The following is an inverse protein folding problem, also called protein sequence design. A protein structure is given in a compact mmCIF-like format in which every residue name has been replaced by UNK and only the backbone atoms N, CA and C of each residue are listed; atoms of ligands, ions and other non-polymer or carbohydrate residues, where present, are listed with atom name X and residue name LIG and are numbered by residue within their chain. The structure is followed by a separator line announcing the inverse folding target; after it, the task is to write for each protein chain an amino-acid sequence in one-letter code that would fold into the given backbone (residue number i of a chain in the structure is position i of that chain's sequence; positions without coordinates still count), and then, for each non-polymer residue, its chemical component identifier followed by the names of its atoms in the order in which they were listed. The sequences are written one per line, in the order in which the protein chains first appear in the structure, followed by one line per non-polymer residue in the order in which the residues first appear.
data_IF_590841894905
#
_entry.id   IF_590841894905
#
_cell.length_a   1.000
_cell.length_b   1.000
_cell.length_c   1.000
_cell.angle_alpha   90.00
_cell.angle_beta   90.00
_cell.angle_gamma   90.00
#
_symmetry.space_group_name_H-M   'P 1'
#
loop_
_entity.id
_entity.type
_entity.pdbx_description
1 polymer ?
#
# COMPACT_ATOMS: atom_id res chain seq x y z
N UNK A 1 -17.96 3.09 25.01
CA UNK A 1 -17.49 4.65 24.95
C UNK A 1 -18.20 5.70 24.89
N UNK A 2 -17.71 7.03 25.46
CA UNK A 2 -18.46 7.87 26.16
C UNK A 2 -18.99 9.27 24.97
N UNK A 3 -19.83 9.71 25.81
CA UNK A 3 -20.75 10.78 24.35
C UNK A 3 -19.77 12.29 23.75
N UNK A 4 -18.45 11.69 24.77
CA UNK A 4 -17.15 12.81 24.03
C UNK A 4 -16.61 12.19 23.35
N UNK A 5 -16.64 10.70 22.45
CA UNK A 5 -15.92 10.33 21.57
C UNK A 5 -16.67 10.54 20.31
N UNK A 6 -17.80 10.55 20.34
CA UNK A 6 -19.20 10.99 19.43
C UNK A 6 -19.11 12.45 19.06
N UNK A 7 -18.95 12.90 19.76
CA UNK A 7 -18.96 14.63 19.66
C UNK A 7 -17.05 15.23 19.13
N UNK A 8 -15.95 14.35 18.99
CA UNK A 8 -14.44 14.26 19.05
C UNK A 8 -14.87 13.41 17.49
N UNK A 9 -15.67 12.93 17.23
CA UNK A 9 -15.70 12.19 16.00
C UNK A 9 -16.34 13.42 14.57
N UNK A 10 -17.04 13.39 15.56
CA UNK A 10 -18.57 14.45 14.40
C UNK A 10 -17.46 15.97 14.35
N UNK A 11 -16.79 16.03 14.77
CA UNK A 11 -16.30 17.73 15.35
C UNK A 11 -14.98 17.38 13.85
N UNK A 12 -14.43 16.74 14.21
CA UNK A 12 -12.97 15.66 13.41
C UNK A 12 -13.79 15.72 11.82
N UNK A 13 -15.07 15.12 11.68
CA UNK A 13 -15.71 14.61 10.35
C UNK A 13 -16.31 16.63 10.13
N UNK A 14 -16.73 16.98 10.55
CA UNK A 14 -16.89 18.60 9.99
C UNK A 14 -15.51 19.47 9.24
N UNK A 15 -14.08 18.92 10.51
CA UNK A 15 -12.87 19.57 9.57
C UNK A 15 -12.64 19.39 8.40
N UNK A 16 -12.96 17.87 8.01
CA UNK A 16 -13.03 17.25 6.82
C UNK A 16 -13.41 17.99 5.43
N UNK A 17 -14.48 18.37 5.99
CA UNK A 17 -15.60 19.10 4.91
C UNK A 17 -14.97 20.79 3.85
N UNK A 18 -14.35 20.13 3.04
CA UNK A 18 -13.69 21.29 2.39
C UNK A 18 -14.69 21.13 1.02
N UNK A 19 -13.73 22.13 0.40
CA UNK A 19 -14.24 22.39 -1.04
C UNK A 19 -14.27 21.36 -1.98
N UNK A 20 -13.37 20.38 -1.88
CA UNK A 20 -13.46 19.26 -2.75
C UNK A 20 -14.74 17.77 -1.99
N UNK A 21 -14.79 18.26 -0.98
CA UNK A 21 -16.13 17.43 -0.43
C UNK A 21 -17.51 18.22 -0.78
N UNK A 22 -17.66 18.77 -0.94
CA UNK A 22 -18.37 20.00 -1.38
C UNK A 22 -19.23 19.58 -2.38
N UNK A 23 -17.83 19.64 -3.42
CA UNK A 23 -17.67 19.54 -4.66
C UNK A 23 -18.14 17.97 -5.06
N UNK A 24 -17.95 16.82 -4.67
CA UNK A 24 -18.25 15.69 -4.37
C UNK A 24 -19.81 15.25 -3.91
N UNK A 25 -20.20 15.91 -2.85
CA UNK A 25 -21.62 15.92 -2.76
C UNK A 25 -22.52 16.02 -4.01
N UNK A 26 -22.07 17.77 -4.05
CA UNK A 26 -22.88 18.28 -5.36
C UNK A 26 -22.98 17.90 -6.90
N UNK A 27 -22.13 17.24 -7.41
CA UNK A 27 -21.33 16.13 -8.55
C UNK A 27 -21.92 15.02 -8.75
N UNK A 28 -22.17 14.42 -7.24
CA UNK A 28 -22.27 12.73 -7.62
C UNK A 28 -23.99 12.73 -8.02
N UNK A 29 -24.18 12.09 -9.20
CA UNK A 29 -25.14 11.56 -9.72
C UNK A 29 -26.04 10.64 -9.04
N UNK A 30 -25.35 9.20 -8.35
CA UNK A 30 -25.30 8.47 -7.92
C UNK A 30 -25.53 6.97 -9.11
N UNK A 31 -25.20 7.19 -10.27
CA UNK A 31 -25.47 6.25 -11.08
C UNK A 31 -25.05 5.06 -10.91
N UNK A 32 -24.43 4.89 -9.89
CA UNK A 32 -24.00 3.40 -9.58
C UNK A 32 -22.44 2.70 -9.71
N UNK A 33 -21.92 3.10 -10.91
CA UNK A 33 -20.58 2.77 -11.54
C UNK A 33 -19.37 2.61 -10.63
N UNK A 34 -19.31 3.15 -9.54
CA UNK A 34 -17.93 3.04 -8.39
C UNK A 34 -18.62 1.75 -7.62
N UNK A 35 -19.70 1.20 -7.78
CA UNK A 35 -20.66 0.01 -7.07
C UNK A 35 -19.60 -1.37 -7.74
N UNK A 36 -20.11 -1.12 -9.15
CA UNK A 36 -19.46 -2.30 -9.78
C UNK A 36 -18.15 -2.21 -9.92
N UNK A 37 -17.26 -1.57 -9.31
CA UNK A 37 -15.89 -1.24 -9.50
C UNK A 37 -15.97 -1.51 -8.14
N UNK A 38 -16.08 -1.92 -7.34
CA UNK A 38 -15.47 -1.98 -5.56
C UNK A 38 -15.71 -3.87 -5.64
N UNK A 39 -14.76 -4.48 -5.04
CA UNK A 39 -14.43 -5.30 -5.17
C UNK A 39 -15.50 -6.07 -4.31
N UNK A 40 -15.50 -5.65 -2.92
CA UNK A 40 -16.36 -5.71 -1.57
C UNK A 40 -17.91 -5.91 -2.07
N UNK A 41 -17.99 -5.22 -3.03
CA UNK A 41 -19.88 -4.97 -3.43
C UNK A 41 -19.86 -6.22 -4.62
N UNK A 42 -19.01 -6.22 -5.51
CA UNK A 42 -19.11 -7.11 -6.39
C UNK A 42 -19.32 -8.91 -6.29
N UNK A 43 -18.68 -9.16 -5.22
CA UNK A 43 -18.02 -10.65 -4.49
C UNK A 43 -19.22 -10.89 -4.03
N UNK A 44 -19.86 -9.98 -3.02
CA UNK A 44 -20.48 -10.03 -2.18
C UNK A 44 -22.26 -9.85 -2.31
N UNK A 45 -22.31 -8.65 -3.04
CA UNK A 45 -24.07 -8.19 -3.30
C UNK A 45 -24.17 -7.43 -2.46
N UNK A 46 -23.50 -7.07 -1.47
CA UNK A 46 -24.16 -6.20 -0.44
C UNK A 46 -24.09 -4.96 -0.67
N UNK A 47 -25.48 -3.99 -0.74
CA UNK A 47 -25.73 -2.27 -0.94
C UNK A 47 -25.02 -1.64 0.03
N UNK A 48 -24.63 -2.12 1.24
CA UNK A 48 -24.48 -1.48 1.87
C UNK A 48 -22.21 -1.19 1.65
N UNK A 49 -22.41 -1.93 0.71
CA UNK A 49 -20.47 -2.21 0.36
C UNK A 49 -20.10 -1.12 -0.25
N UNK A 50 -21.21 -0.41 -1.10
CA UNK A 50 -20.87 -0.04 -2.29
C UNK A 50 -19.87 1.58 -1.72
N UNK A 51 -19.27 2.22 -2.72
CA UNK A 51 -18.39 3.53 -1.77
C UNK A 51 -19.20 4.50 -1.95
N UNK A 52 -19.97 4.58 -2.30
CA UNK A 52 -21.15 6.15 -2.39
C UNK A 52 -21.08 6.06 -0.68
N UNK A 53 -21.97 4.77 -0.25
CA UNK A 53 -22.51 4.85 1.20
C UNK A 53 -21.53 4.49 2.22
N UNK A 54 -20.16 4.46 1.93
CA UNK A 54 -19.79 3.95 2.98
C UNK A 54 -18.91 5.87 3.58
N UNK A 55 -19.73 6.79 2.89
CA UNK A 55 -19.31 7.93 2.79
C UNK A 55 -20.83 8.81 3.51
N UNK A 56 -21.53 8.41 3.91
CA UNK A 56 -22.91 8.26 3.91
C UNK A 56 -23.14 9.44 5.23
N UNK A 57 -22.67 8.80 6.43
CA UNK A 57 -22.61 9.96 7.39
C UNK A 57 -21.76 11.24 7.31
N UNK A 58 -21.07 11.17 6.46
CA UNK A 58 -20.53 12.57 6.01
C UNK A 58 -21.24 13.84 5.01
N UNK A 59 -22.12 13.08 4.31
CA UNK A 59 -23.45 13.75 3.55
C UNK A 59 -23.86 14.01 3.96
N UNK A 60 -24.74 13.09 5.49
CA UNK A 60 -25.60 14.38 6.15
C UNK A 60 -24.92 15.40 6.23
N UNK A 61 -23.71 15.10 7.50
CA UNK A 61 -23.17 15.90 8.32
C UNK A 61 -23.22 17.55 7.33
N UNK A 62 -22.48 17.25 5.67
CA UNK A 62 -22.40 18.14 4.70
C UNK A 62 -23.56 19.04 4.87
N UNK A 63 -24.65 18.03 4.20
CA UNK A 63 -26.42 18.71 3.76
C UNK A 63 -26.94 19.27 5.15
N UNK A 64 -26.42 18.91 6.28
CA UNK A 64 -26.97 19.57 7.71
C UNK A 64 -26.47 21.14 8.11
N UNK A 65 -25.02 20.95 7.65
CA UNK A 65 -24.08 22.08 7.82
C UNK A 65 -24.28 23.26 6.84
N UNK A 66 -24.77 23.05 5.75
CA UNK A 66 -23.85 23.83 4.48
C UNK A 66 -25.09 23.61 3.22
N UNK A 67 -26.16 23.05 3.07
CA UNK A 67 -27.03 23.22 2.36
C UNK A 67 -28.43 24.34 2.35
N UNK A 68 -28.92 25.02 2.35
CA UNK A 68 -30.23 26.10 2.69
C UNK A 68 -31.26 24.75 3.16
N UNK A 69 -31.52 23.66 2.58
CA UNK A 69 -32.68 22.96 2.74
C UNK A 69 -32.16 21.82 4.13
N UNK A 70 -31.43 21.78 4.07
CA UNK A 70 -30.72 20.58 4.96
C UNK A 70 -30.12 21.42 6.44
N UNK A 71 -29.97 23.01 6.53
CA UNK A 71 -30.29 23.59 7.99
C UNK A 71 -31.33 23.82 8.26
N UNK A 72 -32.54 24.08 7.25
CA UNK A 72 -33.82 24.43 7.65
C UNK A 72 -34.68 22.78 8.17
N UNK A 73 -34.20 21.83 7.38
CA UNK A 73 -34.78 20.31 8.23
C UNK A 73 -34.14 20.36 9.74
N UNK A 74 -32.88 20.85 9.67
CA UNK A 74 -32.44 20.67 11.10
C UNK A 74 -32.85 21.86 12.13
N UNK A 75 -32.75 23.02 12.07
CA UNK A 75 -33.80 24.07 12.51
C UNK A 75 -34.85 22.90 13.16
N UNK A 76 -36.08 22.65 12.23
CA UNK A 76 -37.02 21.86 12.60
C UNK A 76 -37.16 20.48 13.49
N UNK A 77 -36.24 20.27 13.45
CA UNK A 77 -35.66 18.90 13.75
C UNK A 77 -36.05 17.50 13.22
N UNK A 78 -35.99 17.73 11.77
CA UNK A 78 -36.58 16.90 11.16
C UNK A 78 -35.09 16.34 10.19
N UNK A 79 -33.71 16.29 10.88
CA UNK A 79 -32.91 15.97 10.45
C UNK A 79 -32.36 14.54 11.34
N UNK A 80 -31.96 13.70 11.08
CA UNK A 80 -31.48 12.34 11.45
C UNK A 80 -29.78 12.81 11.82
N UNK A 81 -29.90 12.39 13.45
CA UNK A 81 -28.67 12.74 14.13
C UNK A 81 -27.66 11.46 13.81
N UNK A 82 -26.21 11.82 13.76
CA UNK A 82 -25.46 10.44 13.94
C UNK A 82 -25.21 10.29 15.33
N UNK A 83 -25.53 9.52 14.97
CA UNK A 83 -25.56 8.33 16.96
C UNK A 83 -24.06 7.51 16.99
N UNK A 84 -23.56 7.69 18.02
CA UNK A 84 -22.43 5.91 18.61
C UNK A 84 -22.84 5.04 17.88
N UNK A 85 -23.93 4.80 18.17
CA UNK A 85 -24.49 3.23 17.31
C UNK A 85 -24.45 3.17 16.17
N UNK A 86 -24.23 4.57 15.11
CA UNK A 86 -24.14 4.06 13.68
C UNK A 86 -22.89 4.08 13.70
N UNK A 87 -22.14 5.18 14.09
CA UNK A 87 -20.52 5.34 13.53
C UNK A 87 -20.05 3.52 13.69
N UNK A 88 -20.09 2.99 14.91
CA UNK A 88 -20.15 1.45 15.56
C UNK A 88 -19.76 0.75 14.32
N UNK A 89 -21.39 1.46 13.92
CA UNK A 89 -21.49 -0.08 12.37
C UNK A 89 -21.21 0.60 11.35
N UNK A 90 -20.85 1.69 11.15
CA UNK A 90 -19.82 1.93 10.00
C UNK A 90 -18.01 1.96 10.02
N UNK A 91 -18.03 1.22 11.04
CA UNK A 91 -16.40 0.31 11.72
C UNK A 91 -16.12 -0.35 10.04
N UNK A 92 -17.30 -1.27 10.21
CA UNK A 92 -16.71 -2.49 9.87
C UNK A 92 -17.23 -2.13 8.13
N UNK A 93 -18.18 -1.06 7.69
CA UNK A 93 -18.02 -0.96 6.12
C UNK A 93 -17.15 -0.09 5.89
N UNK A 94 -16.46 0.77 6.38
CA UNK A 94 -15.03 1.86 5.67
C UNK A 94 -13.95 1.01 6.03
N UNK A 95 -13.74 0.52 7.06
CA UNK A 95 -12.20 -0.48 7.16
C UNK A 95 -12.14 -1.55 6.52
N UNK A 96 -13.19 -2.51 7.18
CA UNK A 96 -13.21 -4.08 6.75
C UNK A 96 -13.29 -4.00 5.22
N UNK A 97 -14.61 -3.30 4.14
CA UNK A 97 -14.99 -3.70 3.38
C UNK A 97 -14.15 -2.59 2.31
N UNK A 98 -12.89 -1.92 3.21
CA UNK A 98 -12.13 -0.54 1.40
C UNK A 98 -10.91 -0.72 1.80
N UNK A 99 -10.10 -0.99 1.14
CA UNK A 99 -8.47 -1.37 0.85
C UNK A 99 -7.62 0.04 0.04
N UNK A 100 -8.37 1.44 0.10
CA UNK A 100 -8.10 2.28 -0.59
C UNK A 100 -7.30 2.20 -1.94
N UNK A 101 -8.04 1.28 -2.34
CA UNK A 101 -7.78 1.05 -4.06
C UNK A 101 -7.61 1.66 -5.30
N UNK A 102 -8.85 2.42 -5.16
CA UNK A 102 -9.19 3.50 -5.97
C UNK A 102 -9.98 3.47 -7.22
N UNK A 103 -10.02 1.99 -7.13
CA UNK A 103 -10.52 1.97 -8.75
C UNK A 103 -12.22 2.73 -8.55
N UNK A 104 -13.02 2.75 -7.90
CA UNK A 104 -14.10 3.54 -7.72
C UNK A 104 -14.12 5.01 -8.21
N UNK A 105 -12.68 5.46 -7.85
CA UNK A 105 -12.22 6.89 -8.46
C UNK A 105 -12.16 7.10 -9.87
N UNK A 106 -11.85 5.93 -10.19
CA UNK A 106 -11.00 5.57 -11.88
C UNK A 106 -12.26 5.84 -12.67
N UNK A 107 -13.49 4.83 -12.04
CA UNK A 107 -14.67 4.70 -13.08
C UNK A 107 -15.75 5.79 -13.21
N UNK A 108 -15.22 6.61 -11.93
CA UNK A 108 -16.00 7.55 -11.78
C UNK A 108 -16.55 9.20 -12.99
N UNK A 109 -17.59 9.11 -13.45
CA UNK A 109 -17.81 9.38 -14.50
C UNK A 109 -17.70 11.04 -14.80
N UNK A 110 -17.61 11.80 -12.99
CA UNK A 110 -17.53 13.02 -13.02
C UNK A 110 -16.20 13.14 -12.24
N UNK A 111 -15.30 12.55 -12.12
CA UNK A 111 -13.79 12.44 -11.81
C UNK A 111 -13.58 12.43 -10.21
N UNK A 112 -14.45 12.04 -9.83
CA UNK A 112 -14.83 12.41 -8.21
C UNK A 112 -13.47 11.11 -7.34
N UNK A 113 -12.97 11.90 -6.41
CA UNK A 113 -11.83 11.22 -5.54
C UNK A 113 -12.92 10.29 -4.40
N UNK A 114 -13.58 9.53 -4.90
CA UNK A 114 -14.74 8.54 -3.75
C UNK A 114 -13.56 7.96 -3.24
N UNK A 115 -12.13 7.56 -3.16
CA UNK A 115 -10.89 6.80 -2.20
C UNK A 115 -10.50 8.18 -1.29
N UNK A 116 -10.50 9.30 -1.71
CA UNK A 116 -9.94 10.31 -1.24
C UNK A 116 -11.78 10.94 0.07
N UNK A 117 -12.30 10.80 -0.33
CA UNK A 117 -13.71 10.59 0.45
C UNK A 117 -13.84 9.69 1.84
N UNK A 118 -13.85 8.28 1.30
CA UNK A 118 -13.29 7.49 2.27
C UNK A 118 -11.86 7.45 3.54
N UNK A 119 -10.86 8.35 3.20
CA UNK A 119 -10.29 8.46 3.90
C UNK A 119 -10.60 10.10 4.83
N UNK A 120 -11.01 10.66 4.21
CA UNK A 120 -11.87 12.08 4.85
C UNK A 120 -13.09 11.32 6.26
N UNK A 121 -13.24 10.21 5.75
CA UNK A 121 -14.52 9.70 6.56
C UNK A 121 -13.50 8.84 7.77
N UNK A 122 -12.53 8.02 7.19
CA UNK A 122 -11.84 7.63 8.72
C UNK A 122 -11.14 8.45 9.44
N UNK A 123 -10.52 9.67 8.84
CA UNK A 123 -9.92 10.28 9.78
C UNK A 123 -11.27 11.01 11.17
N UNK A 124 -12.41 11.52 10.46
CA UNK A 124 -13.63 11.46 11.73
C UNK A 124 -13.42 9.98 12.72
N UNK A 125 -13.31 9.20 12.42
CA UNK A 125 -13.74 7.97 12.57
C UNK A 125 -12.65 7.97 14.13
N UNK A 126 -11.40 7.70 13.37
CA UNK A 126 -9.94 7.94 14.18
C UNK A 126 -10.37 8.92 15.22
N UNK A 127 -10.15 9.76 14.86
CA UNK A 127 -10.50 10.78 15.92
C UNK A 127 -11.49 10.76 17.17
N UNK A 128 -12.60 10.21 16.69
CA UNK A 128 -13.36 9.27 17.48
C UNK A 128 -13.29 8.34 18.59
N UNK A 129 -12.18 7.55 18.01
CA UNK A 129 -12.26 6.22 18.97
C UNK A 129 -12.98 5.36 17.81
N UNK A 130 -13.59 5.02 16.84
CA UNK A 130 -14.14 4.62 16.11
C UNK A 130 -13.38 3.40 14.91
N UNK A 131 -12.10 3.48 15.23
CA UNK A 131 -10.96 2.80 14.10
C UNK A 131 -11.26 1.39 15.08
N UNK A 132 -11.11 0.57 14.27
CA UNK A 132 -10.44 -1.07 14.57
C UNK A 132 -9.40 -1.05 15.61
N UNK A 133 -9.56 -2.60 16.33
CA UNK A 133 -8.54 -2.38 17.43
C UNK A 133 -7.35 -2.79 17.25
N UNK A 134 -7.47 -3.67 16.15
CA UNK A 134 -6.40 -3.96 15.30
C UNK A 134 -5.19 -3.06 14.21
N UNK A 135 -6.05 -2.06 13.93
CA UNK A 135 -5.34 -0.58 13.03
C UNK A 135 -4.59 0.39 14.36
N UNK A 136 -5.61 0.59 15.53
CA UNK A 136 -5.31 1.17 16.71
C UNK A 136 -3.73 0.57 17.20
N UNK A 137 -3.29 -0.72 17.70
CA UNK A 137 -2.81 -1.31 18.08
C UNK A 137 -1.63 -1.30 17.07
N UNK A 138 -1.49 -1.47 16.09
CA UNK A 138 -0.68 -1.29 14.98
C UNK A 138 -0.21 0.21 14.92
N UNK A 139 -1.07 0.92 14.95
CA UNK A 139 -0.70 2.40 14.93
C UNK A 139 0.28 2.95 15.86
N UNK A 140 -0.30 2.61 17.46
CA UNK A 140 0.65 2.92 18.56
C UNK A 140 1.47 2.10 18.78
N UNK A 141 2.26 0.76 17.94
CA UNK A 141 3.13 0.36 17.96
C UNK A 141 4.04 0.91 16.37
N UNK A 142 3.81 1.55 15.61
CA UNK A 142 4.12 2.01 14.64
C UNK A 142 4.61 3.25 14.97
N UNK A 143 3.99 3.93 15.64
CA UNK A 143 4.52 5.12 16.57
C UNK A 143 5.68 5.30 17.51
N UNK A 144 5.48 4.15 18.62
CA UNK A 144 6.04 3.94 19.98
C UNK A 144 7.37 3.45 19.00
N UNK A 145 7.96 2.45 17.95
CA UNK A 145 8.57 1.99 17.83
C UNK A 145 9.09 1.59 16.47
N UNK A 146 8.38 2.74 15.63
CA UNK A 146 8.91 2.45 13.87
C UNK A 146 8.35 1.86 13.26
N UNK A 147 7.72 0.50 13.78
CA UNK A 147 6.94 -1.02 12.95
C UNK A 147 5.52 -1.04 13.25
N UNK A 148 4.69 -1.17 12.94
CA UNK A 148 3.34 -1.82 12.86
C UNK A 148 2.94 -2.87 13.21
N UNK A 149 3.90 -4.02 13.56
CA UNK A 149 3.94 -5.50 12.96
C UNK A 149 5.14 -5.70 14.77
N UNK A 150 5.73 -4.30 15.43
CA UNK A 150 6.82 -4.37 15.99
C UNK A 150 8.40 -5.26 16.06
N UNK A 151 8.08 -5.08 14.78
CA UNK A 151 9.61 -5.30 14.39
C UNK A 151 10.99 -4.34 14.80
N UNK A 152 12.21 -4.49 15.41
CA UNK A 152 12.67 -3.95 16.05
C UNK A 152 14.31 -4.22 15.24
N UNK A 153 14.91 -3.32 15.93
CA UNK A 153 16.65 -2.95 14.82
C UNK A 153 17.15 -4.83 15.26
N UNK A 154 17.03 -5.61 16.17
CA UNK A 154 17.91 -7.02 16.57
C UNK A 154 17.29 -8.13 15.28
N UNK A 155 15.95 -7.52 15.22
CA UNK A 155 15.35 -8.59 14.02
C UNK A 155 15.46 -8.07 12.62
N UNK A 156 16.10 -7.13 12.23
CA UNK A 156 16.42 -6.70 11.28
C UNK A 156 18.32 -6.88 11.08
N UNK A 157 19.23 -7.22 12.09
CA UNK A 157 20.11 -7.26 12.30
C UNK A 157 20.55 -8.78 12.17
N UNK A 158 19.75 -9.73 12.61
CA UNK A 158 19.79 -10.93 12.58
C UNK A 158 19.55 -11.85 11.05
N UNK A 159 19.10 -10.95 10.24
CA UNK A 159 18.34 -10.84 8.28
C UNK A 159 19.30 -10.64 7.84
N UNK A 160 20.15 -9.16 8.12
CA UNK A 160 21.51 -8.75 7.97
C UNK A 160 22.27 -9.50 7.71
N UNK A 161 22.89 -10.19 8.97
CA UNK A 161 23.43 -11.44 8.76
C UNK A 161 23.37 -12.87 8.46
N UNK A 162 22.34 -12.86 8.01
CA UNK A 162 21.37 -14.06 7.41
C UNK A 162 22.10 -13.92 5.92
N UNK A 163 21.53 -12.52 5.47
CA UNK A 163 21.69 -12.09 4.18
C UNK A 163 23.43 -12.06 3.79
N UNK A 164 24.31 -11.49 4.36
CA UNK A 164 25.38 -10.94 4.09
C UNK A 164 26.55 -12.76 4.30
N UNK A 165 25.92 -13.88 4.93
CA UNK A 165 26.08 -15.08 5.24
C UNK A 165 25.73 -15.72 3.77
N UNK A 166 24.91 -15.58 3.29
CA UNK A 166 24.34 -16.20 1.68
C UNK A 166 24.76 -15.76 0.55
N UNK A 167 24.96 -14.46 0.68
CA UNK A 167 25.29 -13.61 -0.16
C UNK A 167 26.44 -13.60 -0.80
N UNK A 168 27.50 -13.54 0.82
CA UNK A 168 28.58 -13.09 0.82
C UNK A 168 29.22 -12.03 0.97
N UNK A 169 27.97 -10.76 0.84
CA UNK A 169 28.34 -9.36 0.75
C UNK A 169 28.06 -8.93 1.72
N UNK A 170 28.73 -7.26 1.94
CA UNK A 170 28.12 -6.93 3.40
C UNK A 170 26.88 -5.67 2.92
N UNK A 171 26.11 -6.08 3.80
CA UNK A 171 25.19 -5.02 4.27
C UNK A 171 25.33 -4.00 4.76
N UNK A 172 25.32 -2.19 4.18
CA UNK A 172 25.36 -1.26 4.60
C UNK A 172 24.81 -0.46 5.57
N UNK A 173 24.78 -0.23 7.09
CA UNK A 173 23.67 0.53 7.42
C UNK A 173 24.45 1.71 8.13
N UNK A 174 23.70 2.72 8.15
CA UNK A 174 24.03 4.24 8.40
C UNK A 174 25.33 4.99 7.80
N UNK A 175 25.53 4.25 6.47
CA UNK A 175 26.36 5.22 5.60
C UNK A 175 25.71 6.09 5.47
N UNK A 176 26.69 7.46 5.45
CA UNK A 176 26.28 8.62 5.29
C UNK A 176 26.77 8.99 3.70
N UNK A 177 26.21 10.09 2.90
CA UNK A 177 26.71 9.98 1.63
C UNK A 177 26.56 8.87 0.56
N UNK A 178 25.90 7.92 0.59
CA UNK A 178 25.42 7.25 0.38
C UNK A 178 23.87 7.37 -1.04
N UNK A 179 23.85 6.80 -2.64
CA UNK A 179 23.35 7.09 -3.42
C UNK A 179 21.73 6.75 -2.84
N UNK A 180 21.69 5.64 -2.55
CA UNK A 180 20.23 5.01 -1.66
C UNK A 180 19.99 4.77 -0.26
N UNK A 181 19.08 5.27 0.04
CA UNK A 181 18.29 5.11 1.29
C UNK A 181 17.52 3.58 1.01
N UNK A 182 17.19 2.22 1.59
CA UNK A 182 16.62 1.31 1.39
C UNK A 182 15.74 1.41 2.42
N UNK A 183 14.23 1.52 2.08
CA UNK A 183 13.20 1.52 3.69
C UNK A 183 13.40 -0.31 3.30
N UNK A 184 12.50 -0.95 4.16
CA UNK A 184 11.79 -2.03 4.43
C UNK A 184 10.66 -2.19 4.79
N UNK A 185 9.92 -3.13 5.15
CA UNK A 185 8.50 -2.97 5.42
C UNK A 185 8.60 -4.74 6.00
N UNK A 186 7.86 -3.93 7.69
CA UNK A 186 7.90 -5.41 8.40
C UNK A 186 7.64 -6.76 7.89
N UNK A 187 6.67 -7.15 6.58
CA UNK A 187 6.17 -7.96 6.17
C UNK A 187 7.79 -8.91 5.64
N UNK A 188 8.54 -7.67 4.61
CA UNK A 188 9.91 -8.46 3.83
C UNK A 188 10.58 -8.56 4.77
N UNK A 189 10.68 -8.19 6.06
CA UNK A 189 11.86 -8.69 7.54
C UNK A 189 11.37 -9.99 8.01
N UNK A 190 10.32 -10.05 8.02
CA UNK A 190 9.68 -10.83 9.22
C UNK A 190 9.29 -11.92 8.08
N UNK A 191 8.65 -12.43 6.64
CA UNK A 191 8.17 -13.50 5.58
C UNK A 191 8.84 -13.38 4.59
N UNK A 192 9.49 -12.42 4.03
CA UNK A 192 10.55 -12.68 2.53
C UNK A 192 11.71 -11.88 2.93
N UNK A 193 12.74 -12.94 3.79
CA UNK A 193 14.48 -12.43 4.24
C UNK A 193 14.89 -11.91 2.57
N UNK A 194 14.73 -13.24 1.54
CA UNK A 194 14.88 -12.78 0.10
C UNK A 194 15.37 -11.74 -0.70
N UNK A 195 14.00 -10.99 -0.17
CA UNK A 195 14.21 -9.55 -0.61
C UNK A 195 15.54 -8.55 -0.48
N UNK A 196 15.93 -8.97 1.03
CA UNK A 196 17.13 -8.40 1.19
C UNK A 196 18.51 -8.83 0.44
N UNK A 197 18.51 -10.32 0.52
CA UNK A 197 19.06 -10.99 -0.42
C UNK A 197 19.16 -9.99 -1.97
N UNK A 198 18.14 -10.17 -2.50
CA UNK A 198 17.90 -9.93 -3.95
C UNK A 198 18.42 -8.16 -3.74
N UNK A 199 18.31 -7.34 -3.07
CA UNK A 199 18.68 -6.15 -3.09
C UNK A 199 20.26 -5.83 -2.96
N UNK A 200 20.76 -6.67 -2.37
CA UNK A 200 22.07 -6.98 -2.32
C UNK A 200 22.63 -7.22 -3.02
N UNK A 201 22.37 -8.34 -4.05
CA UNK A 201 22.60 -8.90 -5.19
C UNK A 201 22.49 -7.50 -6.38
N UNK A 202 21.45 -7.24 -6.44
CA UNK A 202 21.42 -5.88 -7.39
C UNK A 202 21.92 -5.34 -7.14
N UNK A 203 22.10 -4.28 -5.93
CA UNK A 203 23.20 -3.04 -5.82
C UNK A 203 25.16 -3.30 -6.47
N UNK A 204 25.10 -4.31 -5.76
CA UNK A 204 26.64 -4.84 -5.90
C UNK A 204 26.66 -5.30 -7.64
N UNK A 205 25.90 -5.77 -8.67
CA UNK A 205 26.11 -6.32 -9.67
C UNK A 205 25.92 -4.57 -10.56
N UNK A 206 25.32 -3.42 -10.07
CA UNK A 206 25.16 -2.96 -10.77
C UNK A 206 25.95 -1.28 -10.28
N UNK A 207 26.52 -1.55 -8.91
CA UNK A 207 28.26 -0.72 -8.57
C UNK A 207 27.59 0.35 -7.78
N UNK A 208 26.11 0.40 -7.25
CA UNK A 208 25.61 1.40 -6.92
C UNK A 208 25.58 1.48 -5.03
N UNK A 209 25.93 2.77 -4.27
CA UNK A 209 26.08 2.63 -2.95
C UNK A 209 24.95 2.97 -2.27
N UNK A 210 24.40 1.98 -1.62
CA UNK A 210 22.81 2.17 -0.92
C UNK A 210 23.55 1.89 0.62
N UNK A 211 22.51 2.26 1.49
CA UNK A 211 22.35 1.99 3.09
C UNK A 211 20.79 1.76 3.41
N UNK A 212 21.08 0.77 4.54
CA UNK A 212 19.81 0.87 5.31
C UNK A 212 20.04 1.95 6.55
N UNK A 213 18.87 2.64 7.30
CA UNK A 213 19.29 3.12 8.72
C UNK A 213 18.55 2.37 9.57
N UNK A 214 19.68 2.25 10.87
CA UNK A 214 19.47 1.85 12.45
C UNK A 214 17.85 2.20 12.99
N UNK A 215 17.42 3.76 12.24
CA UNK A 215 16.70 4.85 13.35
C UNK A 215 15.35 4.69 12.25
N UNK A 216 15.29 4.09 11.26
CA UNK A 216 14.22 4.37 10.60
C UNK A 216 14.36 3.45 9.38
N UNK A 217 14.60 2.37 9.30
CA UNK A 217 14.50 1.05 8.59
C UNK A 217 12.85 0.56 7.67
N UNK A 218 11.82 0.32 8.93
CA UNK A 218 10.39 0.40 8.15
C UNK A 218 9.59 1.61 7.60
N UNK A 219 9.02 1.36 6.80
CA UNK A 219 8.11 2.10 6.42
C UNK A 219 6.86 2.27 6.08
N UNK A 220 6.38 1.14 6.64
CA UNK A 220 4.90 0.80 6.46
C UNK A 220 4.18 1.92 7.43
N UNK A 221 3.00 2.76 6.75
CA UNK A 221 2.26 4.05 7.14
C UNK A 221 1.17 3.68 7.71
N UNK A 222 1.12 3.61 8.63
CA UNK A 222 -0.41 2.94 9.74
C UNK A 222 -0.96 4.05 9.59
N UNK A 223 -0.80 5.39 9.70
CA UNK A 223 -1.33 6.30 9.64
C UNK A 223 -2.47 6.78 8.48
N UNK A 224 -1.68 6.90 7.57
CA UNK A 224 -2.77 6.62 6.05
C UNK A 224 -3.91 5.54 6.35
N UNK A 225 -3.61 4.56 6.65
CA UNK A 225 -4.18 3.27 6.81
C UNK A 225 -5.87 3.77 8.09
N UNK A 226 -5.28 4.15 9.04
CA UNK A 226 -6.50 4.06 10.12
C UNK A 226 -7.01 5.53 9.98
N UNK A 227 -6.06 6.25 9.28
CA UNK A 227 -7.15 7.68 8.74
C UNK A 227 -6.41 8.97 10.08
N UNK A 228 -5.27 8.59 10.26
CA UNK A 228 -4.98 9.75 11.12
C UNK A 228 -3.70 10.34 10.27
N UNK A 229 -4.19 11.79 10.26
CA UNK A 229 -2.74 12.59 9.74
C UNK A 229 -1.55 12.79 10.06
N UNK A 230 -2.02 12.93 11.13
CA UNK A 230 -0.44 13.45 12.49
C UNK A 230 0.12 11.92 12.80
N UNK A 231 -0.59 11.10 12.48
CA UNK A 231 0.27 9.68 12.53
C UNK A 231 0.80 9.26 11.52
N UNK A 232 0.42 9.57 10.26
CA UNK A 232 0.97 9.52 9.16
C UNK A 232 1.77 10.38 8.74
N UNK A 233 2.04 12.09 8.99
CA UNK A 233 3.13 12.92 9.01
C UNK A 233 4.38 12.80 9.93
N UNK A 234 4.02 11.73 11.17
CA UNK A 234 5.12 11.43 12.49
C UNK A 234 5.98 10.67 11.32
N UNK A 235 5.35 9.38 11.20
CA UNK A 235 5.98 8.73 10.39
C UNK A 235 6.48 8.79 9.00
N UNK A 236 6.25 9.33 7.80
CA UNK A 236 7.06 10.37 7.10
C UNK A 236 8.11 11.25 7.69
N UNK A 237 7.89 11.89 8.85
CA UNK A 237 9.00 12.81 9.18
C UNK A 237 9.98 11.91 9.41
N UNK A 238 10.19 10.76 10.05
CA UNK A 238 11.28 10.20 10.56
C UNK A 238 11.94 9.47 9.37
N UNK A 239 11.22 9.02 8.20
CA UNK A 239 12.27 8.59 6.80
C UNK A 239 12.81 9.85 6.66
N UNK A 240 12.20 10.92 6.05
CA UNK A 240 12.60 12.22 5.78
C UNK A 240 13.57 12.90 7.05
N UNK A 241 13.86 12.76 8.53
CA UNK A 241 15.09 13.19 8.96
C UNK A 241 16.15 11.99 8.81
N UNK A 242 15.66 11.02 8.93
CA UNK A 242 16.99 9.74 8.17
C UNK A 242 17.70 9.70 7.13
N UNK A 243 16.74 9.95 5.87
CA UNK A 243 17.42 10.63 4.50
C UNK A 243 18.46 11.70 5.00
N UNK A 244 18.14 12.89 5.74
CA UNK A 244 18.18 14.28 5.53
C UNK A 244 19.68 13.99 6.24
N UNK A 245 19.92 13.18 7.45
CA UNK A 245 20.83 12.44 8.06
C UNK A 245 22.11 12.50 7.39
N UNK A 246 21.36 11.37 6.89
CA UNK A 246 22.61 10.27 6.04
C UNK A 246 23.04 10.85 4.57
N UNK A 247 22.60 11.98 4.22
CA UNK A 247 22.48 13.25 2.72
C UNK A 247 22.72 12.08 1.89
N UNK A 248 21.28 11.20 2.15
CA UNK A 248 21.62 10.04 0.80
C UNK A 248 20.64 11.00 -0.51
N UNK A 249 20.95 10.48 -1.96
CA UNK A 249 20.06 11.34 -3.27
C UNK A 249 18.38 10.40 -3.20
N UNK A 250 18.51 9.49 -3.19
CA UNK A 250 16.80 8.99 -3.28
C UNK A 250 16.86 7.65 -2.03
N UNK A 251 15.43 7.94 -1.36
CA UNK A 251 15.03 7.31 -0.64
C UNK A 251 14.13 5.94 -1.73
N UNK A 252 14.43 4.77 -1.26
CA UNK A 252 14.18 3.60 -1.54
C UNK A 252 12.39 3.33 -1.13
N UNK A 253 11.06 2.86 -1.43
CA UNK A 253 10.28 2.61 -1.10
C UNK A 253 10.41 0.74 -0.89
N UNK A 254 9.83 0.45 0.34
CA UNK A 254 9.71 -1.11 0.06
C UNK A 254 9.16 -1.72 -1.19
N UNK A 255 8.63 -2.94 -1.57
CA UNK A 255 7.64 -3.65 -2.16
C UNK A 255 6.12 -3.30 -1.48
N UNK A 256 5.85 -2.06 -1.00
CA UNK A 256 4.77 -1.52 -0.25
C UNK A 256 3.97 -0.24 -0.86
N UNK A 257 3.12 -0.40 -1.98
CA UNK A 257 2.65 0.28 -2.57
C UNK A 257 1.95 1.75 -1.42
N UNK A 258 1.34 1.35 -0.40
CA UNK A 258 1.18 2.13 0.75
C UNK A 258 2.39 3.28 1.16
N UNK A 259 3.40 2.71 1.50
CA UNK A 259 4.28 3.29 2.13
C UNK A 259 4.95 4.12 1.18
N UNK A 260 5.18 3.70 -0.30
CA UNK A 260 5.53 4.61 -1.63
C UNK A 260 4.57 6.23 -1.44
N UNK A 261 3.12 5.40 -2.02
CA UNK A 261 2.08 6.59 -1.61
C UNK A 261 2.46 7.43 -0.65
N UNK A 262 2.21 7.18 0.40
CA UNK A 262 2.52 8.05 1.84
C UNK A 262 3.85 8.93 1.80
N UNK A 263 5.28 8.29 0.98
CA UNK A 263 6.23 9.14 1.47
C UNK A 263 6.18 10.14 0.27
N UNK A 264 5.80 9.34 -0.91
CA UNK A 264 6.15 10.30 -2.50
C UNK A 264 5.10 11.09 -2.65
N UNK A 265 3.88 11.09 -2.69
CA UNK A 265 2.91 11.79 -3.11
C UNK A 265 1.96 12.54 -2.10
N UNK A 266 2.13 12.01 -0.48
CA UNK A 266 1.75 12.99 0.76
C UNK A 266 2.52 13.57 1.11
N UNK A 267 3.40 13.03 1.31
CA UNK A 267 4.88 13.30 2.47
C UNK A 267 4.90 14.79 2.48
N UNK A 268 5.62 14.96 1.47
CA UNK A 268 5.81 17.03 1.41
C UNK A 268 4.46 17.79 1.96
N UNK A 269 3.24 17.33 1.62
CA UNK A 269 2.08 18.08 2.20
C UNK A 269 1.87 17.35 3.77
N UNK A 270 2.46 16.42 4.45
CA UNK A 270 2.05 15.95 5.10
C UNK A 270 3.16 16.50 6.38
N UNK A 271 4.23 16.30 6.10
CA UNK A 271 5.57 16.95 7.01
C UNK A 271 5.59 18.41 6.32
N UNK A 272 4.52 19.03 5.59
CA UNK A 272 5.00 20.69 5.28
C UNK A 272 6.20 21.08 4.72
N UNK A 273 6.92 20.63 3.93
CA UNK A 273 8.32 20.92 3.34
C UNK A 273 8.85 19.73 2.17
N UNK A 274 9.28 20.76 1.59
CA UNK A 274 10.04 19.91 -0.30
C UNK A 274 11.14 18.46 0.42
N UNK A 275 11.31 18.24 -0.05
CA UNK A 275 12.34 17.01 -0.26
C UNK A 275 13.05 17.39 -0.77
N UNK A 276 14.82 17.33 -0.72
CA UNK A 276 16.23 17.45 -0.95
C UNK A 276 16.55 16.44 -1.56
N UNK A 277 15.68 15.48 -1.89
CA UNK A 277 16.12 14.13 -1.99
C UNK A 277 14.47 13.44 -3.10
N UNK A 278 15.25 12.26 -3.67
CA UNK A 278 14.18 11.56 -4.80
C UNK A 278 13.40 10.32 -4.37
N UNK A 279 12.44 10.33 -3.82
CA UNK A 279 11.86 9.00 -3.47
C UNK A 279 10.89 7.92 -4.85
N UNK A 280 11.28 7.14 -4.54
CA UNK A 280 11.15 6.33 -5.76
C UNK A 280 10.79 4.71 -5.26
N UNK A 281 10.11 3.97 -5.73
CA UNK A 281 9.63 2.72 -5.70
C UNK A 281 11.02 1.60 -5.92
N UNK A 282 11.12 0.98 -5.61
CA UNK A 282 12.53 -0.29 -6.10
C UNK A 282 12.00 -0.38 -7.40
N UNK A 283 11.18 -0.72 -7.85
CA UNK A 283 10.77 -1.27 -9.52
C UNK A 283 11.00 0.45 -10.23
N UNK A 284 11.44 1.13 -9.52
CA UNK A 284 11.25 2.10 -10.82
C UNK A 284 12.88 2.52 -11.08
N UNK A 285 14.06 2.35 -9.65
CA UNK A 285 15.14 2.41 -9.50
C UNK A 285 15.68 0.86 -10.40
N UNK A 286 15.18 -0.05 -10.35
CA UNK A 286 16.00 -1.30 -10.99
C UNK A 286 14.93 -1.15 -12.69
N UNK A 287 14.24 0.04 -12.84
CA UNK A 287 14.16 0.15 -14.27
C UNK A 287 14.56 0.66 -14.82
N UNK A 288 15.30 2.04 -14.07
CA UNK A 288 16.37 2.75 -14.73
C UNK A 288 17.22 2.25 -14.63
N UNK A 289 18.12 1.16 -13.89
CA UNK A 289 19.58 0.43 -13.87
C UNK A 289 19.12 -0.42 -14.72
N UNK A 290 17.88 -0.96 -15.38
CA UNK A 290 18.14 -1.80 -16.90
C UNK A 290 18.22 -0.76 -18.03
N UNK A 291 17.66 0.54 -17.82
CA UNK A 291 18.27 1.54 -19.05
C UNK A 291 18.96 1.96 -19.01
N UNK A 292 19.79 2.17 -17.84
CA UNK A 292 21.64 2.35 -18.03
C UNK A 292 22.18 1.44 -18.06
N UNK A 293 21.66 -0.42 -18.43
CA UNK A 293 22.54 -1.52 -18.79
C UNK A 293 23.06 -1.67 -17.66
N UNK A 294 22.97 -1.51 -16.60
CA UNK A 294 23.94 -2.27 -15.28
C UNK A 294 22.99 -3.05 -14.68
N UNK A 295 21.56 -3.44 -14.96
CA UNK A 295 21.02 -5.18 -14.40
C UNK A 295 21.52 -5.87 -15.87
N UNK A 296 22.75 -6.65 -15.69
CA UNK A 296 22.63 -8.00 -16.41
C UNK A 296 22.39 -9.41 -16.03
N UNK A 297 21.41 -9.70 -17.02
CA UNK A 297 20.66 -11.16 -16.72
C UNK A 297 20.90 -12.55 -17.46
N UNK A 298 21.54 -13.38 -17.09
CA UNK A 298 21.22 -14.35 -17.99
C UNK A 298 20.50 -16.19 -17.36
N UNK A 299 19.80 -16.61 -18.73
CA UNK A 299 19.05 -17.10 -18.43
C UNK A 299 17.38 -16.50 -18.97
N UNK A 300 16.51 -17.13 -18.85
CA UNK A 300 15.13 -16.89 -18.22
C UNK A 300 14.23 -17.97 -17.76
N UNK A 301 13.19 -16.84 -17.24
CA UNK A 301 11.87 -17.60 -16.74
C UNK A 301 11.08 -18.64 -17.79
N UNK A 302 11.25 -19.94 -17.64
CA UNK A 302 10.55 -20.86 -18.56
C UNK A 302 8.86 -20.99 -18.17
N UNK A 303 8.80 -20.97 -17.11
CA UNK A 303 7.35 -20.64 -16.34
C UNK A 303 6.76 -19.92 -17.21
N UNK A 304 5.01 -19.96 -16.96
CA UNK A 304 3.97 -19.14 -17.18
C UNK A 304 3.40 -18.45 -16.17
N UNK A 305 3.81 -17.52 -16.18
CA UNK A 305 3.45 -16.33 -14.84
C UNK A 305 2.64 -15.24 -15.50
N UNK A 306 1.82 -14.74 -14.57
CA UNK A 306 1.34 -13.73 -14.28
C UNK A 306 2.07 -12.75 -13.48
N UNK A 307 1.48 -11.02 -13.64
CA UNK A 307 2.04 -10.23 -12.93
C UNK A 307 0.26 -9.49 -11.90
N UNK A 308 0.39 -9.95 -10.28
CA UNK A 308 -0.81 -8.82 -9.99
C UNK A 308 -0.26 -7.33 -9.68
N UNK A 309 -0.79 -6.67 -10.45
CA UNK A 309 -0.39 -5.25 -10.13
C UNK A 309 -1.10 -4.62 -8.75
N UNK A 310 0.19 -4.11 -7.74
CA UNK A 310 -0.24 -3.58 -5.94
C UNK A 310 -1.42 -2.37 -6.87
N UNK A 311 -2.33 -2.26 -6.45
CA UNK A 311 -3.23 -1.04 -6.51
C UNK A 311 -2.95 0.45 -6.08
N UNK A 312 -2.43 0.36 -4.65
CA UNK A 312 -1.01 1.15 -4.52
C UNK A 312 0.00 1.88 -4.97
N UNK A 313 0.91 0.49 -5.64
CA UNK A 313 2.15 1.10 -6.45
C UNK A 313 1.17 1.24 -7.98
N UNK A 314 0.66 0.69 -8.60
CA UNK A 314 0.29 0.79 -10.19
C UNK A 314 -0.74 2.22 -9.82
N UNK A 315 -2.00 2.02 -9.77
CA UNK A 315 -3.10 3.02 -9.76
C UNK A 315 -2.93 3.92 -9.26
N UNK A 316 -2.06 4.10 -8.30
CA UNK A 316 -2.23 5.60 -7.21
C UNK A 316 -1.00 5.37 -7.08
N UNK A 317 -0.05 4.72 -7.29
CA UNK A 317 1.53 5.46 -7.68
C UNK A 317 1.55 5.82 -8.84
N UNK A 318 1.51 4.96 -9.75
CA UNK A 318 1.76 5.40 -11.23
C UNK A 318 2.87 4.64 -12.05
N UNK A 319 3.39 3.52 -10.71
CA UNK A 319 4.40 2.60 -11.44
C UNK A 319 3.94 1.43 -12.14
N UNK A 320 3.29 1.97 -13.34
CA UNK A 320 3.01 0.87 -14.52
C UNK A 320 3.53 0.02 -15.52
N UNK A 321 4.82 0.52 -16.17
CA UNK A 321 5.33 0.09 -17.30
C UNK A 321 6.73 -0.42 -16.96
N UNK A 322 7.16 0.10 -15.35
CA UNK A 322 8.20 -1.06 -14.75
C UNK A 322 8.43 -2.31 -14.58
N UNK A 323 7.30 -2.50 -13.96
CA UNK A 323 7.29 -4.32 -13.51
C UNK A 323 7.10 -4.87 -15.26
N UNK A 324 6.62 -4.68 -16.13
CA UNK A 324 6.58 -4.85 -17.37
C UNK A 324 7.68 -4.57 -18.20
N UNK A 325 8.56 -3.66 -18.24
CA UNK A 325 10.00 -3.80 -18.62
C UNK A 325 11.02 -4.55 -17.88
N UNK A 326 10.59 -4.63 -16.92
CA UNK A 326 11.64 -5.87 -16.01
C UNK A 326 10.96 -7.00 -16.21
N UNK A 327 10.00 -7.43 -16.32
CA UNK A 327 9.30 -8.99 -16.82
C UNK A 327 10.08 -9.18 -18.14
N UNK A 328 10.06 -8.30 -19.39
CA UNK A 328 10.52 -8.46 -20.21
C UNK A 328 12.06 -9.03 -20.56
N UNK A 329 12.93 -8.85 -19.62
CA UNK A 329 14.30 -8.87 -19.28
C UNK A 329 13.96 -10.63 -19.27
N UNK A 330 13.64 -11.44 -18.59
CA UNK A 330 13.54 -12.58 -17.97
C UNK A 330 12.19 -13.43 -18.54
N UNK A 331 11.39 -13.08 -18.21
CA UNK A 331 9.75 -14.28 -18.44
C UNK A 331 9.00 -13.60 -19.45
N UNK A 332 9.56 -14.68 -21.07
CA UNK A 332 8.83 -14.39 -22.18
C UNK A 332 8.06 -15.17 -22.46
N UNK A 333 7.61 -15.88 -21.26
CA UNK A 333 6.24 -16.52 -21.53
C UNK A 333 5.26 -15.90 -20.31
N UNK A 334 5.18 -14.76 -20.36
CA UNK A 334 4.81 -13.91 -19.33
C UNK A 334 3.05 -13.28 -19.90
N UNK A 335 1.83 -13.53 -19.15
CA UNK A 335 0.94 -13.37 -19.78
C UNK A 335 -0.22 -12.58 -18.76
N UNK A 336 -0.74 -11.53 -19.48
CA UNK A 336 -1.66 -10.06 -18.45
C UNK A 336 -2.94 -11.12 -17.77
N UNK A 337 -3.16 -10.74 -16.72
CA UNK A 337 -4.33 -10.58 -16.23
C UNK A 337 -5.89 -9.95 -17.33
N UNK A 338 -6.92 -10.58 -16.78
CA UNK A 338 -7.81 -9.69 -17.26
C UNK A 338 -7.62 -8.31 -16.38
N UNK A 339 -8.10 -7.39 -16.74
CA UNK A 339 -8.25 -6.29 -15.88
C UNK A 339 -7.05 -6.06 -15.48
N UNK A 340 -5.66 -5.65 -15.80
CA UNK A 340 -4.31 -5.38 -15.75
C UNK A 340 -4.17 -4.29 -15.39
N UNK A 341 -2.96 -3.70 -15.02
CA UNK A 341 -2.85 -2.34 -14.81
C UNK A 341 -3.15 -1.77 -14.01
N UNK A 342 -3.69 -0.30 -14.18
CA UNK A 342 -4.66 0.84 -13.32
C UNK A 342 -5.95 0.61 -13.37
N UNK A 343 -6.28 -0.64 -14.24
CA UNK A 343 -7.73 -1.18 -14.01
C UNK A 343 -7.82 -2.20 -13.52
N UNK A 344 -6.63 -3.01 -12.67
CA UNK A 344 -6.17 -4.10 -11.91
C UNK A 344 -7.58 -4.23 -10.97
N UNK A 345 -7.89 -5.38 -10.61
CA UNK A 345 -8.79 -5.65 -9.24
C UNK A 345 -7.59 -5.83 -7.83
N UNK A 346 -7.97 -5.70 -6.88
CA UNK A 346 -6.92 -5.30 -5.76
C UNK A 346 -7.15 -6.66 -5.36
N UNK A 347 -6.35 -7.09 -4.49
CA UNK A 347 -5.79 -8.27 -3.52
C UNK A 347 -6.77 -8.90 -2.28
N UNK A 348 -7.20 -7.29 -1.88
CA UNK A 348 -8.83 -7.66 -0.93
C UNK A 348 -7.63 -6.91 0.26
N UNK A 349 -6.41 -6.80 0.88
CA UNK A 349 -6.00 -6.83 1.89
C UNK A 349 -5.76 -5.76 2.25
N UNK A 350 -5.31 -4.44 1.57
CA UNK A 350 -4.53 -3.15 1.83
C UNK A 350 -5.84 -2.46 2.78
N UNK A 351 -5.27 -1.18 3.08
CA UNK A 351 -5.87 0.02 3.49
C UNK A 351 -6.04 -0.41 4.88
N UNK A 352 -5.47 -1.48 5.48
CA UNK A 352 -5.18 -1.97 7.05
C UNK A 352 -6.56 -2.98 6.98
N UNK A 353 -7.49 -3.67 5.93
CA UNK A 353 -8.33 -4.86 5.83
C UNK A 353 -7.36 -5.96 6.67
N UNK A 354 -6.25 -6.54 5.61
CA UNK A 354 -5.62 -7.66 6.94
C UNK A 354 -5.65 -7.66 8.33
N UNK A 355 -5.60 -6.25 9.07
CA UNK A 355 -5.32 -5.82 10.32
C UNK A 355 -6.43 -5.63 11.18
N UNK A 356 -7.61 -6.36 10.75
CA UNK A 356 -8.89 -6.47 11.00
C UNK A 356 -9.44 -8.13 11.05
N UNK A 357 -9.49 -8.84 12.19
CA UNK A 357 -9.53 -10.02 12.00
C UNK A 357 -11.27 -10.43 11.80
N UNK A 358 -11.88 -9.32 11.82
CA UNK A 358 -13.60 -9.32 11.73
C UNK A 358 -13.54 -9.12 10.34
N UNK A 359 -12.79 -9.33 9.50
CA UNK A 359 -12.79 -8.86 7.88
C UNK A 359 -12.31 -10.00 7.14
N UNK A 360 -12.13 -10.89 8.00
CA UNK A 360 -11.23 -12.29 7.41
C UNK A 360 -12.35 -12.69 6.35
N UNK A 361 -13.34 -13.08 6.94
CA UNK A 361 -14.78 -13.30 6.12
C UNK A 361 -15.31 -13.08 4.92
N UNK A 362 -15.08 -11.68 4.85
CA UNK A 362 -15.31 -10.79 3.24
C UNK A 362 -14.24 -10.71 2.38
N UNK A 363 -13.03 -10.50 3.56
CA UNK A 363 -11.64 -10.79 2.63
C UNK A 363 -11.99 -11.64 1.83
N UNK A 364 -11.88 -12.57 2.42
CA UNK A 364 -11.86 -14.16 1.41
C UNK A 364 -12.92 -14.03 0.69
N UNK A 365 -13.70 -13.88 0.91
CA UNK A 365 -15.55 -13.48 -0.14
C UNK A 365 -15.03 -12.76 -1.45
N UNK A 366 -14.10 -12.26 -0.60
CA UNK A 366 -14.09 -10.86 -2.37
C UNK A 366 -12.60 -11.26 -2.82
N UNK A 367 -11.75 -12.26 -2.51
CA UNK A 367 -10.73 -13.18 -3.37
C UNK A 367 -11.20 -14.15 -4.16
N UNK A 368 -12.69 -13.95 -4.33
CA UNK A 368 -13.05 -14.28 -5.49
C UNK A 368 -12.80 -14.58 -6.93
N UNK A 369 -12.73 -12.60 -6.78
CA UNK A 369 -12.22 -12.04 -7.89
C UNK A 369 -11.17 -12.50 -9.18
N UNK A 370 -10.03 -12.71 -7.62
CA UNK A 370 -8.88 -12.92 -7.98
C UNK A 370 -8.77 -13.91 -8.56
N UNK A 371 -9.63 -15.16 -7.82
CA UNK A 371 -9.30 -16.49 -8.46
C UNK A 371 -9.51 -17.03 -9.19
N UNK A 372 -11.12 -16.08 -10.12
CA UNK A 372 -12.09 -15.97 -11.15
C UNK A 372 -10.56 -15.40 -12.39
N UNK A 373 -9.85 -14.70 -11.83
CA UNK A 373 -8.56 -14.22 -12.70
C UNK A 373 -8.16 -15.46 -13.30
N UNK A 374 -7.29 -15.75 -12.21
CA UNK A 374 -6.22 -16.84 -12.20
C UNK A 374 -6.93 -18.51 -12.70
N UNK A 375 -8.33 -18.46 -12.67
CA UNK A 375 -8.92 -19.84 -12.95
C UNK A 375 -9.08 -19.88 -14.31
N UNK A 376 -8.57 -18.50 -15.16
CA UNK A 376 -9.05 -18.17 -16.57
C UNK A 376 -7.49 -18.45 -17.38
N UNK A 377 -6.59 -18.14 -16.42
CA UNK A 377 -5.09 -18.51 -17.05
C UNK A 377 -5.08 -20.18 -17.01
N UNK A 378 -3.96 -20.40 -17.80
CA UNK A 378 -3.01 -21.65 -17.85
C UNK A 378 -1.45 -20.94 -17.37
N UNK A 379 -1.39 -21.07 -16.35
CA UNK A 379 -0.28 -20.12 -15.83
C UNK A 379 0.37 -21.07 -14.50
N UNK A 380 1.54 -21.27 -14.11
CA UNK A 380 2.62 -22.28 -12.72
C UNK A 380 2.87 -21.07 -12.03
N UNK A 381 2.99 -19.76 -12.40
CA UNK A 381 3.50 -18.68 -11.01
C UNK A 381 2.77 -17.38 -11.20
N UNK A 382 2.26 -16.90 -10.41
CA UNK A 382 1.87 -15.57 -9.92
C UNK A 382 2.77 -14.50 -9.06
N UNK A 383 3.37 -13.48 -10.28
CA UNK A 383 4.44 -12.20 -9.87
C UNK A 383 3.89 -11.59 -8.81
N UNK A 384 4.09 -10.72 -7.94
CA UNK A 384 4.06 -9.37 -7.57
C UNK A 384 5.39 -8.24 -6.85
N UNK A 385 4.85 -7.14 -6.85
CA UNK A 385 5.49 -6.41 -5.92
C UNK A 385 4.89 -5.21 -4.75
N UNK A 386 4.51 -6.18 -3.78
CA UNK A 386 4.10 -6.00 -2.54
C UNK A 386 3.67 -7.08 -1.60
N UNK A 387 4.45 -7.05 -0.53
CA UNK A 387 4.78 -8.07 0.21
C UNK A 387 3.55 -8.65 0.90
N UNK A 388 2.92 -7.48 1.68
CA UNK A 388 1.42 -7.43 1.82
C UNK A 388 0.20 -8.14 0.65
N UNK A 389 0.45 -7.96 -0.69
CA UNK A 389 -0.51 -8.66 -1.84
C UNK A 389 0.20 -10.12 -1.79
N UNK A 390 1.23 -10.54 -1.64
CA UNK A 390 1.92 -11.42 -2.12
C UNK A 390 1.87 -12.24 -0.21
N UNK A 391 1.10 -12.23 0.77
CA UNK A 391 0.75 -12.83 1.93
C UNK A 391 -0.78 -12.78 1.80
N UNK A 392 -1.59 -12.18 0.93
CA UNK A 392 -2.62 -12.09 0.87
C UNK A 392 -3.26 -13.32 -0.08
N UNK A 393 -2.58 -13.13 -1.49
CA UNK A 393 -2.72 -13.65 -2.21
C UNK A 393 -2.21 -15.59 -2.02
N UNK A 394 -1.51 -15.47 -1.07
CA UNK A 394 -1.29 -16.82 -0.48
C UNK A 394 -1.83 -17.14 0.19
N UNK A 395 -2.62 -16.55 0.78
CA UNK A 395 -3.76 -17.38 2.21
C UNK A 395 -4.87 -17.96 0.88
N UNK A 396 -5.54 -16.32 0.24
CA UNK A 396 -6.10 -16.57 -1.09
C UNK A 396 -6.32 -18.17 -1.50
N UNK A 397 -5.09 -18.17 -2.15
CA UNK A 397 -4.94 -19.37 -2.74
C UNK A 397 -4.93 -20.52 -2.25
N UNK A 398 -4.37 -21.12 -0.96
CA UNK A 398 -4.66 -21.84 0.01
C UNK A 398 -5.61 -22.42 0.29
N UNK A 399 -6.59 -21.04 0.90
CA UNK A 399 -7.95 -21.56 1.19
C UNK A 399 -8.87 -21.76 0.13
N UNK A 400 -8.76 -21.95 -1.11
CA UNK A 400 -9.13 -22.32 -2.37
C UNK A 400 -9.05 -23.51 -3.13
N UNK A 401 -7.65 -24.23 -2.19
CA UNK A 401 -7.05 -25.55 -2.49
C UNK A 401 -6.74 -25.37 -4.31
N UNK A 402 -5.61 -23.66 -4.58
CA UNK A 402 -4.98 -23.91 -5.59
C UNK A 402 -3.23 -23.39 -5.49
N UNK A 403 -2.71 -24.43 -5.81
CA UNK A 403 -1.31 -25.35 -6.40
C UNK A 403 -0.64 -23.88 -6.74
N UNK A 404 -0.35 -22.99 -6.50
CA UNK A 404 -0.08 -21.75 -7.42
C UNK A 404 1.44 -20.88 -6.35
N UNK A 405 2.11 -21.03 -6.82
CA UNK A 405 3.49 -20.23 -6.25
C UNK A 405 3.01 -18.53 -6.28
N UNK A 406 3.61 -17.60 -5.22
CA UNK A 406 3.42 -16.23 -5.51
C UNK A 406 5.09 -16.10 -5.09
N UNK A 407 5.51 -15.08 -6.14
CA UNK A 407 7.09 -14.70 -5.97
C UNK A 407 6.78 -12.84 -6.09
N UNK A 408 8.07 -12.71 -5.53
CA UNK A 408 8.54 -11.30 -5.74
C UNK A 408 9.41 -11.03 -6.72
N UNK A 409 8.83 -9.71 -7.60
CA UNK A 409 9.79 -9.55 -8.77
C UNK A 409 11.01 -9.14 -8.40
N UNK A 410 11.49 -8.49 -7.50
CA UNK A 410 12.49 -8.34 -7.12
C UNK A 410 13.78 -9.07 -7.12
N UNK A 411 13.05 -10.56 -6.25
CA UNK A 411 13.64 -11.62 -5.88
C UNK A 411 13.60 -12.21 -7.17
N UNK A 412 12.95 -12.78 -7.96
CA UNK A 412 12.77 -13.36 -9.03
C UNK A 412 13.90 -12.51 -10.52
N UNK A 413 14.01 -11.34 -10.57
CA UNK A 413 15.20 -11.03 -11.10
C UNK A 413 16.49 -10.51 -10.71
N UNK A 414 16.73 -11.43 -9.72
CA UNK A 414 18.05 -11.02 -8.74
C UNK A 414 18.31 -12.64 -9.24
N UNK A 415 17.38 -13.36 -9.23
CA UNK A 415 18.05 -15.08 -9.38
C UNK A 415 18.71 -15.34 -10.43
N UNK A 416 18.20 -13.99 -11.79
CA UNK A 416 18.34 -14.26 -12.99
C UNK A 416 19.80 -13.15 -13.16
N UNK A 417 20.04 -12.60 -11.99
CA UNK A 417 21.46 -11.95 -12.50
C UNK A 417 22.13 -12.66 -12.98
N UNK A 418 23.15 -12.39 -14.01
CA UNK A 418 24.62 -12.90 -13.90
C UNK A 418 25.94 -12.60 -12.77
N UNK A 419 25.93 -14.00 -13.17
CA UNK A 419 26.91 -14.15 -11.65
C UNK A 419 28.64 -13.66 -12.75
N UNK A 420 29.04 -12.68 -11.80
CA UNK A 420 30.61 -12.21 -11.99
C UNK A 420 31.38 -13.18 -11.77
N UNK A 421 31.88 -13.74 -12.70
CA UNK A 421 32.96 -15.07 -12.45
C UNK A 421 34.07 -14.62 -12.36
N UNK A 422 34.88 -14.88 -10.92
CA UNK A 422 35.40 -14.59 -10.32
C UNK A 422 37.27 -14.19 -11.24
N UNK A 423 37.54 -13.13 -11.23
CA UNK A 423 38.47 -12.89 -11.89
C UNK A 423 39.34 -13.26 -11.76
N UNK A 424 39.65 -14.77 -12.97
CA UNK A 424 41.29 -15.39 -12.08
C UNK A 424 42.26 -14.86 -12.60
N UNK A 425 43.09 -14.32 -11.51
CA UNK A 425 44.11 -14.06 -11.81
C UNK A 425 45.20 -14.54 -12.18
N UNK A 426 45.72 -13.96 -13.65
CA UNK A 426 46.49 -14.71 -14.54
C UNK A 426 47.64 -14.62 -13.64
N UNK A 427 47.94 -15.49 -13.04
CA UNK A 427 49.49 -15.55 -12.57
C UNK A 427 50.86 -15.66 -13.81
N UNK A 428 51.00 -14.43 -13.75
CA UNK A 428 52.37 -14.64 -14.96
C UNK A 428 53.70 -14.72 -13.88
#
# INVERSE_FOLDING_TARGET
MSEASLERGIAALKEQIDAPVAAFFSSCTHCGMCADACLFHTETGCPTYTPIYKVEPMRRLWEQEYTLLGRAKKALGLSKPITEEELEKWQSKVYNTCTLCGRCSMVCPVGNDITGMIRKMREGMSAGGFAPEGLIGASERAVEIGSPMGVRLPALKAQIKHAEKDTGLAIPMDVEGAEYLVLLSSMEIMNYPEYLHAITRIFHQAGKTWTLCSEAFEATNSGIQIGSSDIAAELVGRVVAAAEKLKVKTVISPECGHAYTAIRWEGPNLVHKEFGFKVQHILEVLDELRAEGLLKTEGIEEAKLTFHDPCQLVRRGGVVEQPRNLLDMIAPNFVEMEDSGVMNWCCGAGGGVSANEDADKVRNKAFNRKKKQLESLDIDVVVTACANCRIQLEDGLEINEMDIPILGLTEMLAEHLKEDKPVEEETS
#
